data_IF_148830471245
#
_entry.id   IF_148830471245
#
_cell.length_a   1.000
_cell.length_b   1.000
_cell.length_c   1.000
_cell.angle_alpha   90.00
_cell.angle_beta   90.00
_cell.angle_gamma   90.00
#
_symmetry.space_group_name_H-M   'P 1'
#
loop_
_entity.id
_entity.type
_entity.pdbx_description
1 polymer ?
#
# COMPACT_ATOMS: atom_id res chain seq x y z
N UNK A 1 -6.77 -21.94 9.40
CA UNK A 1 -7.70 -20.48 8.84
C UNK A 1 -8.82 -21.05 8.42
N UNK A 2 -10.00 -20.24 9.04
CA UNK A 2 -11.57 -20.44 7.74
C UNK A 2 -11.29 -19.90 7.02
N UNK A 3 -12.19 -19.90 6.28
CA UNK A 3 -12.80 -19.27 5.06
C UNK A 3 -13.10 -17.74 5.52
N UNK A 4 -13.73 -18.04 6.85
CA UNK A 4 -14.45 -17.04 7.46
C UNK A 4 -13.06 -16.19 7.90
N UNK A 5 -11.87 -16.19 8.18
CA UNK A 5 -11.00 -15.58 8.58
C UNK A 5 -10.14 -14.52 7.47
N UNK A 6 -10.53 -15.26 6.31
CA UNK A 6 -9.43 -15.00 4.97
C UNK A 6 -10.56 -13.83 4.68
N UNK A 7 -11.86 -13.67 4.26
CA UNK A 7 -12.49 -12.79 4.44
C UNK A 7 -12.92 -11.42 5.01
N UNK A 8 -12.90 -12.41 6.43
CA UNK A 8 -12.60 -10.70 7.28
C UNK A 8 -11.62 -9.96 6.98
N UNK A 9 -10.28 -10.60 7.10
CA UNK A 9 -8.55 -9.86 7.02
C UNK A 9 -8.88 -9.19 5.34
N UNK A 10 -9.46 -9.76 4.40
CA UNK A 10 -10.04 -8.93 3.05
C UNK A 10 -11.05 -7.89 2.94
N UNK A 11 -11.77 -7.72 3.75
CA UNK A 11 -12.26 -7.00 4.16
C UNK A 11 -11.87 -5.31 5.31
N UNK A 12 -10.98 -6.27 6.07
CA UNK A 12 -10.42 -5.12 7.11
C UNK A 12 -9.40 -4.06 5.87
N UNK A 13 -9.01 -5.04 5.21
CA UNK A 13 -7.39 -4.43 4.29
C UNK A 13 -8.50 -3.91 3.00
N UNK A 14 -9.39 -4.20 2.40
CA UNK A 14 -10.05 -2.99 1.73
C UNK A 14 -10.80 -1.90 2.69
N UNK A 15 -10.94 -2.17 3.19
CA UNK A 15 -11.79 -0.50 4.54
C UNK A 15 -10.61 0.27 4.76
N UNK A 16 -9.19 -1.20 4.81
CA UNK A 16 -7.73 0.32 5.26
C UNK A 16 -7.83 1.05 3.80
N UNK A 17 -7.18 0.38 2.98
CA UNK A 17 -6.46 0.74 1.80
C UNK A 17 -7.75 2.16 0.90
N UNK A 18 -9.10 2.24 0.99
CA UNK A 18 -10.12 3.34 0.95
C UNK A 18 -9.76 4.08 1.65
N UNK A 19 -9.64 4.64 2.96
CA UNK A 19 -8.43 5.34 4.15
C UNK A 19 -7.06 5.90 3.68
N UNK A 20 -6.77 5.48 2.53
CA UNK A 20 -5.50 6.07 2.04
C UNK A 20 -5.52 6.72 0.97
N UNK A 21 -6.35 7.23 0.11
CA UNK A 21 -6.55 7.58 -0.86
C UNK A 21 -6.30 9.10 -0.69
N UNK A 22 -5.59 9.47 -1.46
CA UNK A 22 -4.25 10.77 -1.02
C UNK A 22 -5.78 11.95 -1.67
N UNK A 23 -6.09 12.90 -0.65
CA UNK A 23 -6.75 14.26 -1.22
C UNK A 23 -6.41 14.92 -2.68
N UNK A 24 -7.34 15.06 -3.54
CA UNK A 24 -6.75 15.65 -4.83
C UNK A 24 -5.84 17.54 -4.85
N UNK A 25 -6.51 17.81 -2.88
CA UNK A 25 -6.30 18.79 -2.68
C UNK A 25 -5.07 18.85 -1.62
N UNK A 26 -4.47 17.77 -1.40
CA UNK A 26 -3.25 17.56 -0.62
C UNK A 26 -2.31 18.93 -1.24
N UNK A 27 -1.63 19.98 0.06
CA UNK A 27 -0.36 20.43 -0.10
C UNK A 27 1.06 19.80 -0.90
N UNK A 28 1.52 20.32 -1.53
CA UNK A 28 2.42 19.54 -2.63
C UNK A 28 3.29 19.05 -1.03
N UNK A 29 3.56 19.68 -0.25
CA UNK A 29 4.61 19.55 0.56
C UNK A 29 4.05 18.21 1.24
N UNK A 30 2.87 17.74 1.79
CA UNK A 30 2.20 16.95 2.39
C UNK A 30 2.19 15.56 1.68
N UNK A 31 2.19 15.08 0.00
CA UNK A 31 2.33 14.14 -0.35
C UNK A 31 2.93 12.69 0.00
N UNK A 32 4.65 13.61 -0.02
CA UNK A 32 5.52 12.20 0.66
C UNK A 32 4.88 11.79 2.06
N UNK A 33 4.58 12.97 2.98
CA UNK A 33 3.68 12.79 4.10
C UNK A 33 2.65 11.39 4.01
N UNK A 34 1.67 11.53 3.24
CA UNK A 34 0.26 10.59 3.15
C UNK A 34 1.05 9.17 2.00
N UNK A 35 1.84 9.57 1.39
CA UNK A 35 2.74 8.26 1.14
C UNK A 35 2.97 7.16 2.00
N UNK A 36 4.02 8.18 2.74
CA UNK A 36 4.77 7.14 3.63
C UNK A 36 3.85 6.91 4.96
N UNK A 37 2.47 7.60 4.81
CA UNK A 37 0.98 7.08 5.92
C UNK A 37 0.79 6.16 5.75
N UNK A 38 0.68 5.82 4.28
CA UNK A 38 -0.03 4.68 3.53
C UNK A 38 0.70 3.42 3.48
N UNK A 39 2.25 3.08 3.17
CA UNK A 39 3.32 2.21 3.59
C UNK A 39 3.04 1.66 5.06
N UNK A 40 3.17 2.91 6.07
CA UNK A 40 3.36 2.57 7.67
C UNK A 40 1.92 1.93 7.99
N UNK A 41 0.08 2.30 7.48
CA UNK A 41 -0.54 2.01 8.09
C UNK A 41 -0.78 0.19 7.48
N UNK A 42 -0.10 -0.26 5.77
CA UNK A 42 -0.46 -1.51 5.58
C UNK A 42 0.70 -1.98 6.18
N UNK A 43 1.66 -1.75 6.52
CA UNK A 43 2.79 -2.46 6.92
C UNK A 43 2.53 -3.01 8.75
N UNK A 44 1.37 -1.41 9.72
CA UNK A 44 0.90 -2.17 10.59
C UNK A 44 -0.03 -3.00 10.52
N UNK A 45 -0.88 -2.96 9.38
CA UNK A 45 -1.84 -3.69 9.14
C UNK A 45 -1.73 -5.40 9.46
N UNK A 46 -0.25 -5.38 8.70
CA UNK A 46 0.40 -6.56 8.08
C UNK A 46 1.15 -7.34 9.69
N UNK A 47 1.54 -6.59 10.41
CA UNK A 47 2.52 -6.82 11.76
C UNK A 47 1.07 -7.12 13.13
N UNK A 48 0.03 -6.71 13.08
CA UNK A 48 -0.59 -6.73 13.85
C UNK A 48 -1.15 -8.48 14.68
N UNK A 49 -1.24 -8.93 13.35
CA UNK A 49 -1.01 -10.92 13.38
C UNK A 49 -0.45 -11.04 11.96
N UNK A 50 1.03 -12.01 12.53
CA UNK A 50 2.19 -12.24 11.64
C UNK A 50 1.04 -13.58 11.06
N UNK A 51 0.56 -14.64 12.03
CA UNK A 51 0.65 -15.79 11.43
C UNK A 51 -1.01 -15.35 10.54
N UNK A 52 -1.88 -14.89 10.72
CA UNK A 52 -2.99 -14.04 9.81
C UNK A 52 -2.44 -13.88 8.86
N UNK A 53 -1.71 -12.45 8.60
CA UNK A 53 -0.48 -12.05 7.05
C UNK A 53 0.08 -13.00 6.16
N UNK A 54 0.67 -14.25 7.01
CA UNK A 54 1.32 -15.79 6.79
C UNK A 54 0.31 -16.26 5.61
N UNK A 55 -0.62 -16.65 6.03
CA UNK A 55 -1.72 -16.99 6.19
C UNK A 55 -2.56 -16.77 4.27
N UNK A 56 -2.68 -15.10 5.10
CA UNK A 56 -3.79 -15.08 4.36
C UNK A 56 -3.36 -13.83 2.85
N UNK A 57 -1.96 -13.30 2.71
CA UNK A 57 -0.87 -12.58 2.13
C UNK A 57 -0.13 -13.19 1.52
N UNK A 58 0.75 -13.36 2.38
CA UNK A 58 2.54 -14.31 1.97
C UNK A 58 2.39 -15.57 1.45
N UNK A 59 1.46 -16.37 2.25
CA UNK A 59 1.43 -17.93 1.57
C UNK A 59 0.40 -18.44 0.77
N UNK A 60 0.46 -19.32 -0.28
CA UNK A 60 -0.85 -19.99 -0.62
C UNK A 60 -1.45 -20.78 0.21
N UNK A 61 -3.05 -21.04 0.01
CA UNK A 61 -3.67 -20.64 -1.30
C UNK A 61 -4.14 -18.99 -1.56
N UNK A 62 -4.21 -18.54 -0.58
CA UNK A 62 -5.00 -17.53 -0.56
C UNK A 62 -4.38 -16.21 -0.88
N UNK A 63 -2.57 -16.43 -0.78
CA UNK A 63 -1.66 -15.01 -1.11
C UNK A 63 -1.81 -14.20 -2.57
N UNK A 64 -2.32 -14.80 -3.40
CA UNK A 64 -2.15 -14.55 -4.99
C UNK A 64 -3.57 -13.81 -5.22
N UNK A 65 -4.57 -14.22 -4.49
CA UNK A 65 -6.30 -13.40 -4.88
C UNK A 65 -5.66 -12.25 -3.64
N UNK A 66 -5.92 -12.25 -2.21
CA UNK A 66 -5.35 -11.18 -1.68
C UNK A 66 -4.52 -10.16 -2.04
N UNK A 67 -3.21 -10.47 -2.68
CA UNK A 67 -2.36 -9.79 -3.33
C UNK A 67 -2.68 -9.00 -4.40
N UNK A 68 -3.70 -9.33 -5.29
CA UNK A 68 -4.35 -9.17 -6.63
C UNK A 68 -5.48 -7.82 -5.92
N UNK A 69 -6.23 -8.37 -4.79
CA UNK A 69 -7.31 -7.47 -4.20
C UNK A 69 -6.48 -6.06 -3.84
N UNK A 70 -5.18 -6.41 -3.14
CA UNK A 70 -4.53 -5.14 -2.79
C UNK A 70 -4.23 -4.08 -4.03
N UNK A 71 -3.33 -4.60 -5.48
CA UNK A 71 -3.10 -4.19 -6.21
C UNK A 71 -4.28 -3.60 -6.81
N UNK A 72 -5.15 -4.14 -7.04
CA UNK A 72 -6.82 -3.23 -7.79
C UNK A 72 -7.56 -2.08 -6.58
N UNK A 73 -7.32 -2.14 -5.44
CA UNK A 73 -7.76 -1.46 -4.60
C UNK A 73 -6.91 0.27 -4.55
N UNK A 74 -5.48 -0.29 -4.59
CA UNK A 74 -4.46 0.78 -4.91
C UNK A 74 -4.10 1.37 -6.12
N UNK A 75 -4.54 0.67 -7.15
CA UNK A 75 -4.35 1.22 -8.69
C UNK A 75 -6.17 2.34 -8.59
N UNK A 76 -7.25 1.91 -8.02
CA UNK A 76 -7.87 2.78 -8.21
C UNK A 76 -7.82 4.15 -7.20
N UNK A 77 -7.20 3.98 -6.42
CA UNK A 77 -6.90 5.04 -5.12
C UNK A 77 -5.58 5.75 -6.27
N UNK A 78 -5.00 5.17 -7.09
CA UNK A 78 -3.12 6.07 -7.53
C UNK A 78 -4.04 6.63 -8.92
N UNK A 79 -5.11 6.11 -9.60
CA UNK A 79 -5.97 6.85 -10.90
C UNK A 79 -6.46 7.75 -10.43
N UNK A 80 -7.00 8.15 -9.45
CA UNK A 80 -7.39 9.33 -8.74
C UNK A 80 -6.43 10.29 -8.73
N UNK A 81 -5.13 10.11 -7.87
CA UNK A 81 -3.99 10.87 -8.28
C UNK A 81 -3.44 11.38 -9.46
N UNK A 82 -3.99 10.26 -10.55
CA UNK A 82 -3.64 10.54 -11.82
C UNK A 82 -4.26 11.60 -12.56
N UNK A 83 -5.56 11.42 -12.16
CA UNK A 83 -7.16 12.47 -12.71
C UNK A 83 -7.03 13.75 -12.41
N UNK A 84 -6.29 14.33 -10.93
CA UNK A 84 -5.80 15.51 -10.51
C UNK A 84 -4.59 15.66 -10.61
N UNK A 85 -3.57 15.18 -11.83
CA UNK A 85 -2.83 15.10 -11.98
C UNK A 85 -1.60 15.61 -10.76
N UNK A 86 -1.95 14.84 -9.72
CA UNK A 86 -0.75 14.65 -8.90
C UNK A 86 0.32 14.10 -8.90
N UNK A 87 -0.03 12.48 -9.50
CA UNK A 87 0.68 11.57 -9.70
C UNK A 87 0.74 11.22 -11.75
N UNK A 88 2.15 11.68 -12.34
CA UNK A 88 2.53 10.73 -13.77
C UNK A 88 1.29 9.85 -14.01
N UNK A 89 0.75 10.15 -15.81
CA UNK A 89 -0.71 9.64 -16.06
C UNK A 89 0.45 8.82 -16.97
N UNK A 90 1.53 9.10 -17.81
CA UNK A 90 2.49 7.79 -18.60
C UNK A 90 2.39 7.24 -18.48
N UNK A 91 2.49 6.30 -17.16
CA UNK A 91 2.24 5.09 -16.36
C UNK A 91 1.13 4.60 -16.08
N UNK A 92 0.36 3.08 -16.53
CA UNK A 92 -0.72 3.17 -15.75
C UNK A 92 -0.74 3.18 -14.13
N UNK A 93 -1.96 3.16 -13.90
CA UNK A 93 -2.07 3.04 -12.14
C UNK A 93 -1.92 1.64 -11.63
N UNK A 94 -2.41 0.33 -12.55
CA UNK A 94 -2.15 -0.57 -12.06
C UNK A 94 -0.72 -1.10 -12.40
N UNK A 95 -0.09 -0.74 -12.80
CA UNK A 95 1.51 -0.74 -13.09
C UNK A 95 2.05 -0.40 -11.73
N UNK A 96 1.97 1.11 -11.48
CA UNK A 96 2.08 1.77 -10.15
C UNK A 96 1.89 1.20 -8.70
N UNK A 97 0.54 0.60 -9.09
CA UNK A 97 -0.10 -0.53 -7.50
C UNK A 97 0.88 -1.71 -7.59
N UNK A 98 0.89 -2.29 -9.00
CA UNK A 98 1.91 -3.58 -8.63
C UNK A 98 2.98 -3.46 -8.33
N UNK A 99 3.78 -2.25 -8.32
CA UNK A 99 5.18 -2.02 -7.84
C UNK A 99 4.71 -1.66 -6.08
N UNK A 100 4.25 -0.57 -5.88
CA UNK A 100 3.74 -0.24 -4.26
C UNK A 100 3.74 -1.70 -3.98
N UNK A 101 2.60 -2.64 -4.04
CA UNK A 101 2.27 -3.99 -3.42
C UNK A 101 3.39 -4.75 -3.53
N UNK A 102 4.41 -5.24 -4.69
CA UNK A 102 5.59 -5.85 -4.17
C UNK A 102 6.76 -5.01 -3.33
N UNK A 103 6.94 -3.78 -2.96
CA UNK A 103 7.58 -3.40 -1.71
C UNK A 103 6.59 -3.42 -0.40
N UNK A 104 5.39 -3.46 -0.70
CA UNK A 104 4.45 -3.93 0.47
C UNK A 104 5.10 -5.58 1.10
N UNK A 105 5.08 -6.26 -0.06
CA UNK A 105 5.38 -7.72 0.03
C UNK A 105 6.44 -8.00 0.34
N UNK A 106 7.30 -7.67 0.04
CA UNK A 106 8.85 -7.28 0.40
C UNK A 106 9.50 -7.13 2.01
N UNK A 107 8.16 -6.13 2.42
CA UNK A 107 8.56 -5.55 4.26
C UNK A 107 7.84 -6.04 4.16
N UNK A 108 6.62 -6.67 4.21
CA UNK A 108 5.75 -7.64 5.19
C UNK A 108 6.59 -8.92 5.80
N UNK A 109 7.64 -9.33 4.88
CA UNK A 109 8.35 -11.02 5.06
C UNK A 109 9.51 -11.11 5.81
N UNK A 110 9.93 -9.33 6.02
CA UNK A 110 10.68 -9.00 7.46
C UNK A 110 9.74 -8.57 8.71
N UNK A 111 9.23 -9.14 9.34
CA UNK A 111 8.54 -8.25 10.68
C UNK A 111 9.77 -7.42 11.31
N UNK A 112 9.19 -5.94 11.32
CA UNK A 112 9.76 -5.03 12.06
C UNK A 112 9.35 -4.41 13.05
N UNK A 113 10.36 -4.08 14.30
CA UNK A 113 9.62 -3.15 15.24
C UNK A 113 8.58 -1.71 14.68
N UNK A 114 7.88 -1.19 15.36
CA UNK A 114 7.32 -0.22 14.98
C UNK A 114 7.88 1.36 14.19
N UNK A 115 9.08 1.28 15.06
CA UNK A 115 9.92 2.17 14.47
C UNK A 115 11.20 1.79 13.25
N UNK A 116 11.40 0.59 13.15
CA UNK A 116 11.68 0.52 11.91
C UNK A 116 10.85 0.17 10.59
N UNK A 117 9.57 -0.66 10.92
CA UNK A 117 8.57 -0.13 9.81
C UNK A 117 7.60 1.43 9.62
N UNK A 118 7.93 2.23 10.41
CA UNK A 118 8.55 4.11 10.39
C UNK A 118 9.14 4.01 9.25
N UNK A 119 10.43 3.91 10.14
CA UNK A 119 11.82 4.24 8.67
C UNK A 119 11.16 3.73 7.74
N UNK A 120 10.93 2.94 7.30
CA UNK A 120 11.03 1.32 6.20
C UNK A 120 9.95 2.50 5.08
N UNK A 121 9.29 2.62 5.92
CA UNK A 121 7.73 3.84 5.44
C UNK A 121 8.37 5.04 4.48
N UNK A 122 9.10 5.76 5.60
CA UNK A 122 9.57 7.08 4.85
C UNK A 122 10.09 6.65 3.68
N UNK A 123 11.28 5.77 3.80
CA UNK A 123 12.02 5.54 2.62
C UNK A 123 11.36 4.93 1.17
N UNK A 124 10.57 3.98 1.81
CA UNK A 124 10.02 3.20 0.43
C UNK A 124 9.11 4.68 -0.08
N UNK A 125 8.51 5.74 1.10
CA UNK A 125 7.45 6.55 0.09
C UNK A 125 8.46 7.61 -0.97
N UNK A 126 9.47 7.79 -0.27
CA UNK A 126 10.29 8.48 -1.02
C UNK A 126 10.74 7.91 -2.40
N UNK A 127 11.05 6.68 -2.57
CA UNK A 127 11.45 5.71 -3.78
C UNK A 127 10.21 5.94 -4.19
N UNK A 128 9.67 5.53 -4.10
CA UNK A 128 7.87 5.41 -4.90
C UNK A 128 7.52 6.64 -5.55
N UNK A 129 7.61 7.89 -4.67
CA UNK A 129 7.18 9.28 -5.22
C UNK A 129 8.81 10.22 -6.19
N UNK A 130 9.47 9.78 -5.93
CA UNK A 130 10.75 9.91 -6.98
C UNK A 130 10.13 9.56 -8.43
N UNK A 131 9.95 8.40 -8.03
CA UNK A 131 9.16 7.57 -9.66
C UNK A 131 8.00 7.99 -9.90
N UNK A 132 7.27 8.48 -9.43
CA UNK A 132 5.40 9.04 -9.35
C UNK A 132 5.30 10.54 -9.38
N UNK A 133 5.31 11.30 -8.69
CA UNK A 133 5.27 12.16 -8.17
C UNK A 133 5.46 12.99 -9.08
N UNK A 134 4.74 14.41 -9.78
CA UNK A 134 4.97 15.20 -10.83
C UNK A 134 5.40 16.87 -10.01
N UNK A 135 5.51 17.02 -8.12
CA UNK A 135 6.06 17.89 -7.60
C UNK A 135 7.55 17.30 -7.47
N UNK A 136 7.96 18.30 -7.04
CA UNK A 136 9.85 18.14 -6.74
C UNK A 136 10.05 17.83 -5.52
N UNK A 137 10.84 16.88 -5.20
CA UNK A 137 10.94 16.78 -3.84
C UNK A 137 11.80 17.37 -2.77
#
# INVERSE_FOLDING_TARGET
MTDNDVIAFRERLTTLVRTLQIAPQVAENQVLDRMALSFRKLLNFFAEDDARTQQAFLLPPQAQETQRLLCDLMAVNLAVSQEDKLFRDDISAVLLAQCFTGILMQLAQTPGDPQTRHQNSLACAKLFCEGVWLGKL
#
